data_IF_090290413460
#
_entry.id   IF_090290413460
#
_cell.length_a   1.000
_cell.length_b   1.000
_cell.length_c   1.000
_cell.angle_alpha   90.00
_cell.angle_beta   90.00
_cell.angle_gamma   90.00
#
_symmetry.space_group_name_H-M   'P 1'
#
loop_
_entity.id
_entity.type
_entity.pdbx_description
1 polymer ?
#
# COMPACT_ATOMS: atom_id res chain seq x y z
N UNK A 1 -4.20 -30.84 -15.82
CA UNK A 1 -3.03 -30.30 -14.52
C UNK A 1 -2.66 -29.48 -15.58
N UNK A 2 -2.71 -28.24 -15.35
CA UNK A 2 -1.58 -26.71 -15.79
C UNK A 2 -0.41 -26.61 -14.76
N UNK A 3 0.80 -26.88 -15.43
CA UNK A 3 1.47 -26.36 -14.36
C UNK A 3 1.70 -25.09 -14.69
N UNK A 4 1.67 -24.35 -13.47
CA UNK A 4 1.46 -22.91 -13.67
C UNK A 4 3.18 -22.47 -14.03
N UNK A 5 3.32 -21.28 -14.84
CA UNK A 5 4.23 -21.20 -15.70
C UNK A 5 4.65 -20.38 -15.02
N UNK A 6 6.15 -20.19 -14.51
CA UNK A 6 6.80 -19.30 -13.52
C UNK A 6 6.80 -18.15 -13.93
N UNK A 7 6.22 -16.98 -13.02
CA UNK A 7 5.28 -16.12 -13.46
C UNK A 7 6.49 -15.12 -14.25
N UNK A 8 6.32 -14.19 -15.33
CA UNK A 8 6.76 -13.58 -15.93
C UNK A 8 7.23 -12.26 -15.09
N UNK A 9 8.68 -11.68 -15.63
CA UNK A 9 9.06 -10.25 -14.82
C UNK A 9 8.31 -9.56 -14.62
N UNK A 10 7.51 -9.26 -15.85
CA UNK A 10 6.37 -8.31 -16.20
C UNK A 10 4.94 -8.62 -15.16
N UNK A 11 4.60 -10.28 -14.93
CA UNK A 11 3.37 -10.06 -14.19
C UNK A 11 3.66 -10.05 -12.79
N UNK A 12 5.33 -10.45 -12.26
CA UNK A 12 5.55 -10.31 -10.90
C UNK A 12 5.78 -8.49 -10.95
N UNK A 13 6.25 -7.37 -11.61
CA UNK A 13 6.01 -6.13 -11.57
C UNK A 13 4.35 -5.74 -11.52
N UNK A 14 3.84 -6.48 -12.45
CA UNK A 14 2.23 -5.88 -12.04
C UNK A 14 2.08 -6.29 -11.01
N UNK A 15 1.69 -7.32 -10.20
CA UNK A 15 1.20 -7.68 -9.31
C UNK A 15 1.74 -7.01 -7.88
N UNK A 16 3.15 -6.22 -8.00
CA UNK A 16 3.50 -5.13 -6.77
C UNK A 16 2.97 -4.33 -7.28
N UNK A 17 2.95 -3.81 -8.42
CA UNK A 17 1.91 -2.45 -8.69
C UNK A 17 1.08 -2.70 -7.87
N UNK A 18 -0.31 -3.41 -8.44
CA UNK A 18 -1.37 -3.70 -7.65
C UNK A 18 -1.59 -3.20 -6.82
N UNK A 19 -0.70 -4.24 -5.50
CA UNK A 19 -0.55 -4.70 -4.48
C UNK A 19 0.25 -3.21 -3.84
N UNK A 20 0.53 -2.24 -4.31
CA UNK A 20 0.42 -0.62 -3.84
C UNK A 20 -0.18 0.26 -4.14
N UNK A 21 -0.68 0.40 -5.48
CA UNK A 21 -1.78 1.18 -5.74
C UNK A 21 -3.11 0.98 -4.95
N UNK A 22 -3.50 -0.32 -4.35
CA UNK A 22 -4.42 -1.13 -3.79
C UNK A 22 -4.53 -0.48 -2.38
N UNK A 23 -3.17 -0.79 -1.62
CA UNK A 23 -2.85 0.12 0.02
C UNK A 23 -2.80 1.43 -0.42
N UNK A 24 -2.19 2.15 -1.41
CA UNK A 24 -2.36 3.36 -1.36
C UNK A 24 -4.19 4.21 -1.36
N UNK A 25 -4.61 3.38 -1.98
CA UNK A 25 -6.09 3.68 -2.10
C UNK A 25 -7.42 3.33 -0.52
N UNK A 26 -7.02 2.43 0.22
CA UNK A 26 -6.83 2.40 1.03
C UNK A 26 -6.42 3.04 2.12
N UNK A 27 -5.15 3.86 2.20
CA UNK A 27 -4.15 4.22 3.25
C UNK A 27 -5.19 5.54 3.31
N UNK A 28 -4.77 6.26 1.38
CA UNK A 28 -5.21 7.84 1.64
C UNK A 28 -6.78 7.82 1.17
N UNK A 29 -7.62 7.24 1.26
CA UNK A 29 -9.18 7.10 1.50
C UNK A 29 -9.67 7.07 2.85
N UNK A 30 -8.53 6.87 3.68
CA UNK A 30 -8.65 6.75 5.09
C UNK A 30 -8.17 7.63 5.80
N UNK A 31 -7.29 8.22 5.33
CA UNK A 31 -6.53 9.75 5.33
C UNK A 31 -7.51 10.62 5.06
N UNK A 32 -8.27 10.62 3.84
CA UNK A 32 -9.46 11.47 3.35
C UNK A 32 -10.25 11.73 4.25
N UNK A 33 -11.29 10.18 4.21
CA UNK A 33 -12.57 10.40 4.93
C UNK A 33 -12.14 10.84 6.55
N UNK A 34 -11.08 10.47 7.08
CA UNK A 34 -10.68 10.85 8.47
C UNK A 34 -10.89 12.62 8.29
N UNK A 35 -9.99 13.25 7.37
CA UNK A 35 -9.28 14.54 7.43
C UNK A 35 -11.01 15.35 6.76
N UNK A 36 -11.97 14.44 6.43
CA UNK A 36 -13.37 15.08 5.95
C UNK A 36 -14.04 15.25 7.11
N UNK A 37 -14.17 14.49 8.32
CA UNK A 37 -14.84 14.85 9.50
C UNK A 37 -14.40 15.33 10.46
N UNK A 38 -13.02 15.90 10.57
CA UNK A 38 -11.95 16.70 11.17
C UNK A 38 -12.14 17.81 10.87
N UNK A 39 -12.35 17.87 9.50
CA UNK A 39 -12.41 19.40 8.89
C UNK A 39 -13.98 19.84 8.98
N UNK A 40 -14.58 19.11 8.87
CA UNK A 40 -16.26 19.57 9.61
C UNK A 40 -16.54 19.83 10.90
N UNK A 41 -15.74 18.79 11.68
CA UNK A 41 -15.82 19.34 12.78
C UNK A 41 -15.12 20.15 14.05
N UNK A 42 -14.46 19.92 13.76
CA UNK A 42 -13.41 20.70 14.62
C UNK A 42 -12.59 22.12 13.70
N UNK A 43 -12.77 22.13 12.53
CA UNK A 43 -11.47 23.33 11.48
C UNK A 43 -12.98 23.86 11.01
N UNK A 44 -14.19 23.55 11.28
CA UNK A 44 -15.53 25.19 10.70
C UNK A 44 -14.96 24.85 8.67
N UNK A 45 -14.65 23.79 8.28
CA UNK A 45 -15.14 23.63 6.83
C UNK A 45 -13.44 24.00 6.41
N UNK A 46 -12.27 24.45 7.01
CA UNK A 46 -11.42 24.13 6.57
C UNK A 46 -10.85 23.29 5.46
N UNK A 47 -10.26 23.72 4.47
CA UNK A 47 -9.43 22.25 3.75
C UNK A 47 -8.11 21.93 3.63
N UNK A 48 -7.53 22.28 4.73
CA UNK A 48 -6.33 22.26 4.92
C UNK A 48 -6.16 20.95 5.45
N UNK A 49 -6.91 20.45 6.54
CA UNK A 49 -7.09 18.97 7.44
C UNK A 49 -7.05 18.17 6.67
N UNK A 50 -7.85 17.88 5.09
CA UNK A 50 -8.36 16.98 4.51
C UNK A 50 -6.78 16.53 3.52
N UNK A 51 -6.21 18.07 3.28
CA UNK A 51 -4.73 17.70 2.31
C UNK A 51 -3.89 17.04 3.08
N UNK A 52 -3.57 17.44 4.36
CA UNK A 52 -2.80 16.93 5.01
C UNK A 52 -2.84 15.58 5.90
N UNK A 53 -4.38 15.29 5.89
CA UNK A 53 -4.64 13.75 6.75
C UNK A 53 -4.31 12.92 5.05
N UNK A 54 -5.11 13.38 4.23
CA UNK A 54 -4.61 12.42 2.91
C UNK A 54 -3.37 12.15 2.34
N UNK A 55 -2.49 13.55 2.42
CA UNK A 55 -0.99 13.25 2.15
C UNK A 55 -0.07 12.39 3.11
N UNK A 56 -0.75 12.80 4.31
CA UNK A 56 -0.03 11.29 5.55
C UNK A 56 -0.14 10.35 4.78
N UNK A 57 -1.70 9.84 4.94
CA UNK A 57 -2.10 8.86 4.41
C UNK A 57 -1.41 8.21 2.99
N UNK A 58 -1.20 8.93 1.83
CA UNK A 58 -0.57 8.71 0.78
C UNK A 58 1.52 8.36 1.31
N UNK A 59 1.69 9.18 1.69
CA UNK A 59 3.30 9.18 2.49
C UNK A 59 3.41 8.03 2.52
N UNK A 60 2.41 7.39 3.81
CA UNK A 60 2.91 5.99 4.69
C UNK A 60 2.12 4.70 3.57
N UNK A 61 1.39 4.64 2.35
CA UNK A 61 1.52 3.38 1.51
C UNK A 61 2.75 4.26 0.56
N UNK A 62 3.04 4.92 0.06
CA UNK A 62 4.42 5.26 -0.46
C UNK A 62 5.39 4.60 0.21
N UNK A 63 6.19 4.55 1.00
CA UNK A 63 6.91 3.95 1.98
C UNK A 63 6.46 2.34 1.87
N UNK A 64 5.47 1.62 2.07
CA UNK A 64 5.39 0.35 2.04
C UNK A 64 5.46 0.30 0.52
N UNK A 65 5.28 0.95 -0.22
CA UNK A 65 5.23 0.68 -1.63
C UNK A 65 6.74 0.34 -1.97
N UNK A 66 7.84 1.46 -1.48
CA UNK A 66 9.18 1.39 -2.03
C UNK A 66 9.82 0.13 -0.72
N UNK A 67 9.27 -0.22 0.16
CA UNK A 67 9.58 -1.47 0.72
C UNK A 67 9.50 -2.68 0.13
N UNK A 68 8.24 -2.82 -0.58
CA UNK A 68 7.91 -3.76 -1.46
C UNK A 68 8.81 -4.10 -2.89
N UNK A 69 9.31 -3.09 -3.73
CA UNK A 69 10.49 -2.85 -4.34
C UNK A 69 11.75 -3.17 -4.08
N UNK A 70 12.22 -2.69 -2.69
CA UNK A 70 13.42 -2.84 -2.17
C UNK A 70 13.35 -3.51 -0.90
N UNK A 71 13.20 -4.96 -0.76
CA UNK A 71 13.38 -5.54 0.72
C UNK A 71 14.54 -5.19 1.05
N UNK A 72 15.96 -4.72 0.85
CA UNK A 72 17.10 -4.88 1.36
C UNK A 72 17.53 -3.68 1.54
N UNK A 73 16.53 -2.59 1.70
CA UNK A 73 16.91 -1.53 2.25
C UNK A 73 16.15 -1.34 3.65
N UNK A 74 15.78 -2.40 3.89
CA UNK A 74 15.19 -2.77 5.41
C UNK A 74 16.06 -3.28 6.42
N UNK A 75 16.92 -2.57 7.37
CA UNK A 75 17.98 -2.76 8.39
C UNK A 75 17.63 -3.97 9.09
N UNK A 76 18.08 -5.28 9.13
CA UNK A 76 18.12 -6.47 10.01
C UNK A 76 16.09 -7.09 9.72
N UNK A 77 16.36 -7.60 8.82
CA UNK A 77 15.04 -8.21 8.02
C UNK A 77 15.67 -9.49 7.03
N UNK A 78 15.78 -10.61 7.35
CA UNK A 78 14.84 -11.31 6.32
C UNK A 78 14.03 -11.58 6.13
N UNK A 79 14.14 -11.88 4.79
CA UNK A 79 13.24 -12.18 3.29
C UNK A 79 12.91 -13.54 3.84
N UNK A 80 11.59 -14.34 4.25
CA UNK A 80 11.26 -15.67 4.21
C UNK A 80 9.94 -15.48 3.15
N UNK A 81 10.84 -16.65 1.91
CA UNK A 81 9.72 -16.37 1.08
C UNK A 81 8.47 -16.79 1.66
N UNK A 82 7.68 -16.21 1.15
CA UNK A 82 5.77 -16.89 1.89
C UNK A 82 6.37 -18.14 0.91
N UNK A 83 5.77 -19.34 1.53
CA UNK A 83 5.79 -20.45 0.40
C UNK A 83 4.08 -20.17 -0.10
N UNK A 84 3.90 -20.73 -1.51
CA UNK A 84 2.93 -20.38 -2.04
C UNK A 84 1.56 -20.95 -0.90
N UNK A 85 0.41 -19.87 -0.96
CA UNK A 85 -0.53 -20.38 0.12
C UNK A 85 -1.75 -21.14 -0.69
N UNK A 86 -1.07 -21.64 -1.74
CA UNK A 86 -2.07 -22.62 -2.68
C UNK A 86 -2.31 -24.12 -2.17
N UNK A 87 -1.06 -24.92 -0.74
CA UNK A 87 -0.78 -26.06 -0.23
C UNK A 87 -2.01 -25.32 0.62
N UNK A 88 -2.88 -24.97 0.94
CA UNK A 88 -3.84 -25.15 1.96
C UNK A 88 -5.21 -24.78 1.65
N UNK A 89 -5.52 -26.02 0.91
CA UNK A 89 -6.73 -26.77 0.55
C UNK A 89 -6.86 -27.85 0.20
#
# INVERSE_FOLDING_TARGET
>A
MSTPKPPSSEDLLGQKYDRCLADFLVKAGVGFSAGVVLSVVLFKRRTWPVALSTGFGAGIAYADCDRSFNPARIPGTRIIPRLPEAERK
#
